data_IF_492964550817
#
_entry.id   IF_492964550817
#
_cell.length_a   1.000
_cell.length_b   1.000
_cell.length_c   1.000
_cell.angle_alpha   90.00
_cell.angle_beta   90.00
_cell.angle_gamma   90.00
#
_symmetry.space_group_name_H-M   'P 1'
#
loop_
_entity.id
_entity.type
_entity.pdbx_description
1 polymer ?
#
# COMPACT_ATOMS: atom_id res chain seq x y z
N UNK A 1 -8.57 -14.58 -3.46
CA UNK A 1 -8.98 -14.42 -1.77
C UNK A 1 -7.77 -13.57 -1.33
N UNK A 2 -6.59 -13.53 -2.14
CA UNK A 2 -5.12 -13.43 -1.88
C UNK A 2 -5.37 -11.48 -2.63
N UNK A 3 -6.11 -10.98 -3.35
CA UNK A 3 -6.58 -9.83 -3.69
C UNK A 3 -7.31 -8.68 -2.77
N UNK A 4 -8.03 -9.49 -2.13
CA UNK A 4 -8.48 -8.88 -0.75
C UNK A 4 -8.16 -8.70 0.34
N UNK A 5 -6.92 -9.51 0.49
CA UNK A 5 -6.11 -9.54 1.67
C UNK A 5 -4.84 -8.49 1.59
N UNK A 6 -4.49 -8.34 0.08
CA UNK A 6 -3.59 -7.16 -0.01
C UNK A 6 -4.14 -5.60 -0.16
N UNK A 7 -5.38 -6.19 -0.73
CA UNK A 7 -6.17 -4.57 -0.47
C UNK A 7 -6.00 -4.17 0.76
N UNK A 8 -6.98 -4.84 1.67
CA UNK A 8 -6.97 -4.97 2.90
C UNK A 8 -5.63 -4.54 4.02
N UNK A 9 -4.67 -5.37 3.60
CA UNK A 9 -3.34 -4.48 4.08
C UNK A 9 -2.91 -3.43 3.81
N UNK A 10 -2.87 -3.14 2.52
CA UNK A 10 -2.16 -1.84 2.21
C UNK A 10 -3.05 -1.08 2.33
N UNK A 11 -3.82 -1.33 2.43
CA UNK A 11 -5.23 0.01 2.80
C UNK A 11 -4.88 0.10 4.30
N UNK A 12 -4.78 -0.69 5.37
CA UNK A 12 -4.63 -0.21 6.34
C UNK A 12 -2.76 0.16 6.79
N UNK A 13 -2.13 -0.30 5.82
CA UNK A 13 -0.72 0.55 6.39
C UNK A 13 -1.09 2.31 5.54
N UNK A 14 -1.68 2.25 4.32
CA UNK A 14 -2.06 3.67 4.13
C UNK A 14 -2.95 4.59 5.13
N UNK A 15 -3.81 3.92 6.03
CA UNK A 15 -4.57 4.68 6.73
C UNK A 15 -3.81 4.60 8.40
N UNK A 16 -2.75 3.88 8.47
CA UNK A 16 -1.79 3.93 9.55
C UNK A 16 -0.78 5.22 9.63
N UNK A 17 -0.25 5.10 8.14
CA UNK A 17 0.53 6.50 7.63
C UNK A 17 0.14 7.50 7.57
N UNK A 18 -1.13 7.55 7.20
CA UNK A 18 -2.39 8.44 7.58
C UNK A 18 -2.04 9.65 9.19
N UNK A 19 -2.18 8.57 10.42
CA UNK A 19 -2.45 8.47 11.53
C UNK A 19 -0.84 9.18 11.55
N UNK A 20 0.24 8.97 11.47
CA UNK A 20 1.60 9.59 11.62
C UNK A 20 1.78 10.07 10.72
N UNK A 21 1.35 10.62 9.86
CA UNK A 21 1.75 12.05 9.67
C UNK A 21 0.50 13.23 9.57
N UNK A 22 -0.38 12.73 10.72
CA UNK A 22 -1.04 14.12 11.20
C UNK A 22 -2.31 14.80 9.98
N UNK A 23 -2.84 13.75 8.70
CA UNK A 23 -3.22 14.25 7.79
C UNK A 23 -4.90 14.38 8.35
N UNK A 24 -5.48 15.52 8.63
CA UNK A 24 -6.63 15.50 8.54
C UNK A 24 -7.60 15.72 7.66
N UNK A 25 -7.47 16.01 6.53
CA UNK A 25 -7.83 16.15 4.92
C UNK A 25 -8.50 14.43 4.76
N UNK A 26 -9.91 14.09 4.78
CA UNK A 26 -10.32 12.63 4.09
C UNK A 26 -9.74 12.57 2.64
N UNK A 27 -9.60 13.59 1.78
CA UNK A 27 -8.88 13.26 0.55
C UNK A 27 -7.90 12.26 0.59
N UNK A 28 -6.70 12.77 2.08
CA UNK A 28 -4.87 12.63 1.96
C UNK A 28 -5.58 11.38 2.67
N UNK A 29 -5.77 11.03 3.20
CA UNK A 29 -6.31 9.47 4.13
C UNK A 29 -6.71 8.70 3.18
N UNK A 30 -8.14 9.21 2.41
CA UNK A 30 -8.25 8.28 1.35
C UNK A 30 -6.55 7.92 0.53
N UNK A 31 -5.91 8.63 -0.22
CA UNK A 31 -5.13 8.45 -1.26
C UNK A 31 -4.03 7.34 -0.33
N UNK A 32 -3.63 8.22 0.61
CA UNK A 32 -3.18 7.02 1.62
C UNK A 32 -3.05 5.89 1.45
N UNK A 33 -4.72 5.29 1.55
CA UNK A 33 -4.84 4.20 1.23
C UNK A 33 -4.61 3.31 0.12
N UNK A 34 -5.48 4.28 -0.98
CA UNK A 34 -5.50 3.44 -2.39
C UNK A 34 -3.60 3.16 -2.63
N UNK A 35 -2.90 4.21 -2.31
CA UNK A 35 -1.76 4.10 -2.46
C UNK A 35 -0.85 2.61 -2.06
N UNK A 36 -1.46 2.62 -0.62
CA UNK A 36 -1.08 1.34 -0.13
C UNK A 36 -1.63 0.39 -0.32
N UNK A 37 -2.99 0.01 -0.82
CA UNK A 37 -3.19 -0.84 -1.63
C UNK A 37 -2.79 -1.22 -2.87
N UNK A 38 -2.60 -0.29 -3.47
CA UNK A 38 -1.88 -0.35 -4.80
C UNK A 38 -0.60 -0.77 -4.73
N UNK A 39 -0.11 -0.48 -3.95
CA UNK A 39 2.13 -0.63 -3.58
C UNK A 39 1.50 -2.20 -2.89
N UNK A 40 0.57 -2.91 -2.53
CA UNK A 40 0.45 -4.38 -1.52
C UNK A 40 0.22 -4.58 -3.09
N UNK A 41 -0.60 -4.62 -3.97
CA UNK A 41 -0.92 -5.50 -5.22
C UNK A 41 0.06 -5.62 -6.16
N UNK A 42 0.82 -4.57 -6.63
CA UNK A 42 1.92 -4.52 -7.47
C UNK A 42 2.95 -5.54 -6.55
N UNK A 43 3.31 -5.41 -5.50
CA UNK A 43 4.47 -6.39 -4.90
C UNK A 43 4.40 -7.20 -5.03
N UNK A 44 2.90 -7.99 -4.55
CA UNK A 44 2.46 -8.95 -4.71
C UNK A 44 2.22 -9.73 -6.03
N UNK A 45 2.04 -8.81 -6.39
CA UNK A 45 1.77 -9.44 -8.22
C UNK A 45 3.45 -9.84 -8.84
N UNK A 46 4.35 -8.81 -8.42
CA UNK A 46 5.64 -8.91 -8.92
C UNK A 46 6.20 -10.24 -8.17
N UNK A 47 6.11 -10.51 -7.24
CA UNK A 47 6.25 -12.02 -6.46
C UNK A 47 5.72 -13.55 -7.68
N UNK A 48 4.33 -13.08 -7.17
CA UNK A 48 3.61 -14.26 -7.82
C UNK A 48 3.05 -14.25 -9.22
N UNK A 49 2.95 -12.92 -9.74
CA UNK A 49 2.07 -12.84 -11.13
C UNK A 49 0.11 -12.78 -10.37
N UNK A 50 -0.57 -13.25 -11.93
CA UNK A 50 -1.77 -13.46 -11.53
C UNK A 50 -2.34 -14.38 -10.43
N UNK A 51 -1.37 -15.05 -10.10
CA UNK A 51 -1.43 -16.68 -9.52
C UNK A 51 -2.31 -15.36 -7.70
N UNK A 52 -1.34 -14.64 -7.40
CA UNK A 52 -1.50 -13.71 -6.25
C UNK A 52 -2.80 -12.99 -6.08
N UNK A 53 -3.63 -13.19 -6.38
CA UNK A 53 -5.07 -12.86 -6.48
C UNK A 53 -5.94 -14.12 -6.10
N UNK A 54 -5.74 -15.32 -6.22
CA UNK A 54 -6.43 -16.10 -6.34
C UNK A 54 -5.51 -17.61 -4.95
N UNK A 55 -4.16 -17.53 -4.90
CA UNK A 55 -3.27 -17.98 -4.00
C UNK A 55 -2.14 -17.31 -3.29
N UNK A 56 -2.31 -16.79 -2.18
CA UNK A 56 -1.61 -16.04 -1.44
C UNK A 56 -0.16 -16.41 -0.50
N UNK A 57 0.92 -16.61 -1.21
CA UNK A 57 1.73 -16.86 -0.19
C UNK A 57 2.89 -16.62 0.59
N UNK A 58 3.29 -16.35 1.71
CA UNK A 58 3.84 -15.97 2.84
C UNK A 58 4.90 -14.90 2.40
N UNK A 59 5.81 -15.51 1.31
CA UNK A 59 6.69 -14.36 0.78
C UNK A 59 5.96 -13.23 -0.08
N UNK A 60 4.92 -13.70 -0.86
CA UNK A 60 3.95 -12.62 -0.90
C UNK A 60 3.96 -11.56 -0.69
N UNK A 61 3.23 -12.18 0.50
CA UNK A 61 2.55 -11.04 1.54
C UNK A 61 3.77 -10.19 2.20
N UNK A 62 4.93 -10.93 2.54
CA UNK A 62 5.58 -10.10 2.95
C UNK A 62 6.59 -9.30 2.38
N UNK A 63 6.91 -9.61 0.76
CA UNK A 63 6.70 -8.45 -0.08
C UNK A 63 6.45 -7.47 -0.87
N UNK A 64 4.83 -7.92 -0.86
CA UNK A 64 4.01 -6.96 -0.50
C UNK A 64 3.66 -5.26 0.31
N UNK A 65 3.76 -6.82 1.86
CA UNK A 65 3.97 -5.07 3.18
C UNK A 65 4.81 -4.18 2.49
N UNK A 66 6.13 -4.66 2.40
CA UNK A 66 7.38 -4.19 1.73
C UNK A 66 7.31 -3.18 0.69
N UNK A 67 6.62 -3.66 -0.44
CA UNK A 67 5.84 -3.04 -1.55
C UNK A 67 5.35 -1.78 -1.37
N UNK A 68 4.32 -2.01 -0.13
CA UNK A 68 2.56 -0.98 0.04
C UNK A 68 4.04 0.03 0.97
N UNK A 69 4.71 -0.40 1.79
CA UNK A 69 5.31 0.67 2.86
C UNK A 69 6.20 1.77 2.24
N UNK A 70 7.17 0.91 0.74
CA UNK A 70 7.99 1.68 0.00
C UNK A 70 7.14 2.59 -0.42
N UNK A 71 5.87 2.22 -0.99
CA UNK A 71 5.54 2.99 -2.15
C UNK A 71 4.36 4.21 -0.89
N UNK A 72 4.51 4.09 -0.34
CA UNK A 72 3.86 5.15 0.57
C UNK A 72 4.85 6.18 1.24
N UNK A 73 5.60 5.64 1.89
CA UNK A 73 7.44 6.54 2.21
C UNK A 73 7.29 7.23 0.59
N UNK A 74 7.59 6.93 -0.52
CA UNK A 74 7.81 7.16 -1.67
C UNK A 74 6.80 8.75 -1.99
N UNK A 75 5.56 7.94 -2.04
CA UNK A 75 4.76 9.05 -2.14
C UNK A 75 4.62 10.23 -1.42
N UNK A 76 4.86 9.74 0.28
CA UNK A 76 5.16 11.24 1.42
C UNK A 76 6.48 11.94 0.75
N UNK A 77 7.45 11.08 0.61
CA UNK A 77 9.30 11.82 0.34
C UNK A 77 8.35 12.46 -0.95
N UNK A 78 7.75 12.50 -1.96
CA UNK A 78 7.54 13.32 -3.07
C UNK A 78 6.33 14.96 -2.77
N UNK A 79 5.50 14.09 -2.04
CA UNK A 79 4.16 15.09 -1.56
C UNK A 79 5.15 16.15 -0.64
N UNK A 80 6.23 15.72 0.07
CA UNK A 80 6.65 16.99 1.17
C UNK A 80 7.75 17.90 0.15
N UNK A 81 8.60 17.16 -1.19
CA UNK A 81 9.31 18.04 -1.72
C UNK A 81 7.99 18.75 -3.38
N UNK A 82 7.22 18.27 -3.21
CA UNK A 82 6.37 19.50 -4.46
C UNK A 82 5.26 20.25 -3.41
N UNK A 83 6.11 21.89 -2.95
CA UNK A 83 5.24 22.57 -2.88
C UNK A 83 4.29 22.99 -3.59
N UNK A 84 3.19 22.19 -3.70
CA UNK A 84 1.57 22.72 -4.14
C UNK A 84 0.66 23.27 -3.21
#
# INVERSE_FOLDING_TARGET
>A
MGLIVLTLIGAIFGWLLSIVAEQQQNREILLNMAVGAAGAVVGGFLVQGALVFFNLSGLALLISMLAAVGALALFQAMRDRLPI
#
